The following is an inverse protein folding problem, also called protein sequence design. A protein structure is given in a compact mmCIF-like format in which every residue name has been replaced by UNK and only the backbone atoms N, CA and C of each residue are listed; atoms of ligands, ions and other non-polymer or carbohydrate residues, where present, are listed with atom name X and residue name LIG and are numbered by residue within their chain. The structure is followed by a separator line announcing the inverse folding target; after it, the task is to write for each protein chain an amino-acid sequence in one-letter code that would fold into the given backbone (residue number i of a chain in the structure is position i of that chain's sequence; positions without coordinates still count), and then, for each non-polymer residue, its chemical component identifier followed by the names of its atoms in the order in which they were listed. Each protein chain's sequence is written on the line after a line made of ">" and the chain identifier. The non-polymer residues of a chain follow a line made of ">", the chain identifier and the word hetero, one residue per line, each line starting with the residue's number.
data_IF_178437016258
#
_entry.id   IF_178437016258
#
_cell.length_a   1.000
_cell.length_b   1.000
_cell.length_c   1.000
_cell.angle_alpha   90.00
_cell.angle_beta   90.00
_cell.angle_gamma   90.00
#
_symmetry.space_group_name_H-M   'P 1'
#
loop_
_entity.id
_entity.type
_entity.pdbx_description
1 polymer ?
#
# COMPACT_ATOMS: atom_id res chain seq x y z
N UNK A 1 83.19 41.11 -29.43
CA UNK A 1 83.74 42.06 -28.53
C UNK A 1 82.31 43.18 -27.89
N UNK A 2 82.05 43.51 -26.79
CA UNK A 2 81.31 44.15 -26.19
C UNK A 2 79.77 44.41 -26.89
N UNK A 3 78.75 43.42 -26.88
CA UNK A 3 77.50 43.35 -27.06
C UNK A 3 76.57 44.34 -25.57
N UNK A 4 76.43 45.78 -26.05
CA UNK A 4 76.08 46.98 -24.84
C UNK A 4 74.18 46.55 -24.77
N UNK A 5 73.44 46.19 -24.03
CA UNK A 5 72.35 45.95 -22.96
C UNK A 5 72.06 47.18 -23.04
N UNK A 6 70.19 48.51 -24.05
CA UNK A 6 69.47 48.69 -23.92
C UNK A 6 68.19 48.18 -22.65
N UNK A 7 68.40 49.10 -22.13
CA UNK A 7 67.57 49.34 -20.90
C UNK A 7 66.39 49.73 -21.40
N UNK A 8 65.37 49.09 -20.65
CA UNK A 8 63.86 49.48 -20.59
C UNK A 8 63.37 49.86 -19.28
N UNK A 9 62.67 50.50 -19.18
CA UNK A 9 61.81 51.02 -18.30
C UNK A 9 60.66 49.88 -17.39
N UNK A 10 61.03 49.95 -16.22
CA UNK A 10 59.91 49.14 -15.32
C UNK A 10 59.25 50.30 -14.85
N UNK A 11 58.18 50.25 -15.76
CA UNK A 11 56.62 51.46 -15.17
C UNK A 11 55.50 50.48 -14.03
N UNK A 12 55.41 51.16 -12.63
CA UNK A 12 55.00 50.32 -11.76
C UNK A 12 53.23 50.13 -11.74
N UNK A 13 52.68 49.53 -12.33
CA UNK A 13 51.39 49.89 -12.33
C UNK A 13 50.82 48.79 -11.08
N UNK A 14 50.78 49.93 -9.61
CA UNK A 14 49.84 48.43 -8.73
C UNK A 14 48.31 48.42 -9.57
N UNK A 15 47.92 47.81 -9.73
CA UNK A 15 46.82 46.84 -10.09
C UNK A 15 45.78 46.59 -8.99
N UNK A 16 44.23 47.53 -8.55
CA UNK A 16 43.64 46.96 -7.79
C UNK A 16 42.91 45.99 -8.30
N UNK A 17 43.05 44.59 -7.65
CA UNK A 17 42.01 43.79 -8.37
C UNK A 17 40.59 44.01 -7.17
N UNK A 18 40.04 44.06 -7.84
CA UNK A 18 38.33 44.28 -7.52
C UNK A 18 37.44 42.94 -8.03
N UNK A 19 37.58 42.02 -6.61
CA UNK A 19 37.02 40.91 -6.81
C UNK A 19 35.44 41.29 -6.39
N UNK A 20 35.08 41.25 -7.75
CA UNK A 20 33.42 41.24 -7.86
C UNK A 20 32.82 39.92 -7.38
N UNK A 21 32.39 40.19 -6.05
CA UNK A 21 31.47 39.04 -5.47
C UNK A 21 30.35 38.60 -6.20
N UNK A 22 29.82 37.90 -7.36
CA UNK A 22 28.31 37.88 -8.13
C UNK A 22 27.99 37.17 -7.09
N UNK A 23 27.23 37.88 -6.23
CA UNK A 23 26.21 36.88 -5.10
C UNK A 23 24.76 36.78 -6.66
N UNK A 24 25.04 35.53 -6.88
CA UNK A 24 23.88 35.10 -7.66
C UNK A 24 22.72 34.82 -6.69
N UNK A 25 21.72 35.05 -7.23
CA UNK A 25 20.32 34.44 -6.31
C UNK A 25 20.15 33.30 -5.55
N UNK A 26 20.27 33.38 -4.06
CA UNK A 26 20.23 32.22 -3.47
C UNK A 26 19.05 31.41 -4.05
N UNK A 27 18.66 30.52 -4.61
CA UNK A 27 17.53 29.36 -4.73
C UNK A 27 17.06 29.47 -3.55
N UNK A 28 16.22 29.84 -3.27
CA UNK A 28 15.16 29.26 -2.30
C UNK A 28 14.95 28.00 -1.53
N UNK A 29 15.64 27.61 -0.95
CA UNK A 29 16.06 26.03 -0.30
C UNK A 29 14.97 25.81 0.55
N UNK A 30 14.16 25.03 -0.01
CA UNK A 30 13.35 24.62 1.01
C UNK A 30 13.56 23.77 2.45
N UNK A 31 12.31 23.98 3.51
CA UNK A 31 12.59 23.56 4.78
C UNK A 31 13.38 22.47 4.93
N UNK A 32 14.52 22.04 5.42
CA UNK A 32 15.28 21.00 5.52
C UNK A 32 14.00 19.93 6.56
N UNK A 33 14.55 18.39 6.48
CA UNK A 33 13.44 17.63 6.97
C UNK A 33 13.54 17.68 8.62
N UNK A 34 14.65 17.95 9.14
CA UNK A 34 14.16 18.60 10.44
C UNK A 34 13.15 19.13 10.43
N UNK A 35 13.43 20.52 10.15
CA UNK A 35 12.27 21.79 9.96
C UNK A 35 10.84 21.00 9.63
N UNK A 36 10.83 20.34 8.45
CA UNK A 36 9.41 19.97 8.25
C UNK A 36 9.04 19.00 9.18
N UNK A 37 9.47 18.04 10.19
CA UNK A 37 9.82 17.65 11.19
C UNK A 37 8.70 18.05 12.01
N UNK A 38 9.47 18.87 12.71
CA UNK A 38 8.98 19.90 13.87
C UNK A 38 7.98 20.70 13.56
N UNK A 39 7.61 20.89 12.38
CA UNK A 39 6.66 21.76 12.19
C UNK A 39 4.91 20.91 11.79
N UNK A 40 5.16 19.53 11.26
CA UNK A 40 4.03 18.57 10.71
C UNK A 40 3.86 18.11 11.91
N UNK A 41 4.83 17.39 12.47
CA UNK A 41 4.45 16.22 13.55
C UNK A 41 3.65 16.54 14.53
N UNK A 42 3.32 18.26 15.07
CA UNK A 42 2.35 18.22 15.98
C UNK A 42 0.98 18.38 15.26
N UNK A 43 0.85 18.13 13.88
CA UNK A 43 -0.69 18.31 13.58
C UNK A 43 -0.75 16.66 12.82
N UNK A 44 0.29 16.14 12.77
CA UNK A 44 -0.08 14.82 12.95
C UNK A 44 -0.38 14.11 14.13
N UNK A 45 -1.38 12.79 14.16
CA UNK A 45 -1.92 12.06 15.31
C UNK A 45 -1.84 10.69 14.86
N UNK A 46 -2.31 9.64 15.97
CA UNK A 46 -2.50 8.19 16.00
C UNK A 46 -3.60 8.52 16.02
N UNK A 47 -4.43 7.42 15.38
CA UNK A 47 -6.13 7.12 15.48
C UNK A 47 -5.91 5.29 15.88
N UNK A 48 -6.63 5.51 16.51
CA UNK A 48 -6.69 4.00 17.22
C UNK A 48 -8.22 3.39 17.15
N UNK A 49 -8.65 2.59 16.51
CA UNK A 49 -9.81 2.14 16.26
C UNK A 49 -10.43 0.91 17.52
N UNK A 50 -11.39 0.82 18.20
CA UNK A 50 -11.53 0.26 19.44
C UNK A 50 -12.37 -0.75 18.62
N UNK A 51 -12.75 -1.94 19.01
CA UNK A 51 -13.66 -3.12 19.05
C UNK A 51 -14.85 -2.62 20.56
N UNK A 52 -15.75 -3.72 20.39
CA UNK A 52 -16.86 -3.43 21.34
C UNK A 52 -16.60 -4.13 22.66
N UNK A 53 -15.56 -4.95 23.26
CA UNK A 53 -14.49 -4.84 24.77
C UNK A 53 -13.52 -3.51 24.52
N UNK A 54 -13.68 -2.64 23.73
CA UNK A 54 -12.51 -1.29 24.22
C UNK A 54 -10.93 -1.59 24.22
N UNK A 55 -10.67 -3.05 23.23
CA UNK A 55 -9.16 -3.31 23.06
C UNK A 55 -9.08 -2.56 21.76
N UNK A 56 -7.62 -2.40 21.32
CA UNK A 56 -7.21 -1.74 19.95
C UNK A 56 -7.42 -2.80 18.73
N UNK A 57 -8.58 -2.71 17.69
CA UNK A 57 -8.71 -3.79 16.72
C UNK A 57 -7.54 -3.28 15.68
N UNK A 58 -7.45 -1.93 15.71
CA UNK A 58 -6.71 -1.36 13.95
C UNK A 58 -5.88 0.09 14.99
N UNK A 59 -5.01 0.42 14.19
CA UNK A 59 -4.47 1.70 14.31
C UNK A 59 -3.91 2.22 12.89
N UNK A 60 -3.70 3.56 12.95
CA UNK A 60 -3.88 4.79 11.59
C UNK A 60 -2.87 5.90 12.06
N UNK A 61 -3.14 6.88 11.13
CA UNK A 61 -2.42 7.93 11.20
C UNK A 61 -3.80 8.63 10.50
N UNK A 62 -3.65 10.06 11.11
CA UNK A 62 -4.31 11.41 11.03
C UNK A 62 -3.81 12.70 10.72
N UNK A 63 -4.17 13.41 9.93
CA UNK A 63 -3.76 15.09 9.60
C UNK A 63 -5.02 16.08 10.01
N UNK A 64 -4.67 16.68 11.15
CA UNK A 64 -5.15 17.65 12.06
C UNK A 64 -5.41 19.46 10.45
N UNK A 65 -6.77 19.05 9.83
CA UNK A 65 -6.93 19.96 8.67
C UNK A 65 -7.83 21.45 9.04
N UNK A 66 -8.40 21.06 10.38
CA UNK A 66 -9.13 22.47 10.62
C UNK A 66 -9.50 21.94 11.74
N UNK A 67 -10.13 23.32 13.24
CA UNK A 67 -10.25 22.82 14.61
C UNK A 67 -11.00 21.82 14.80
N UNK A 68 -10.56 20.98 15.93
CA UNK A 68 -11.06 19.52 16.07
C UNK A 68 -11.59 18.65 14.95
N UNK A 69 -10.82 18.71 13.99
CA UNK A 69 -10.92 18.15 12.45
C UNK A 69 -9.57 17.11 12.03
N UNK A 70 -9.84 16.07 11.81
CA UNK A 70 -8.75 14.90 11.07
C UNK A 70 -9.11 14.37 10.50
N UNK A 71 -8.27 14.43 9.11
CA UNK A 71 -8.28 13.68 7.91
C UNK A 71 -7.37 12.36 7.95
N UNK A 72 -8.42 11.41 7.85
CA UNK A 72 -7.50 9.78 7.54
C UNK A 72 -7.97 9.21 6.20
N UNK A 73 -7.58 7.71 6.15
CA UNK A 73 -8.44 6.84 5.30
C UNK A 73 -9.68 6.08 5.57
N UNK A 74 -10.74 5.60 4.96
CA UNK A 74 -12.01 5.14 5.79
C UNK A 74 -11.65 3.52 6.28
N UNK A 75 -10.41 3.05 5.43
CA UNK A 75 -10.09 2.28 5.48
C UNK A 75 -9.58 1.35 7.28
N UNK A 76 -8.62 2.80 7.70
CA UNK A 76 -8.23 2.41 9.05
C UNK A 76 -9.67 2.82 10.05
N UNK A 77 -10.52 3.49 9.84
CA UNK A 77 -11.69 3.43 10.65
C UNK A 77 -12.69 1.68 10.76
N UNK A 78 -12.37 1.14 9.32
CA UNK A 78 -13.20 0.06 9.61
C UNK A 78 -13.24 -1.17 10.60
N UNK A 79 -14.58 -1.79 10.61
CA UNK A 79 -14.40 -2.53 11.71
C UNK A 79 -14.48 -2.27 13.16
N UNK A 80 -14.61 -0.65 13.15
CA UNK A 80 -14.53 0.16 14.84
C UNK A 80 -15.57 0.13 15.61
N UNK A 81 -15.99 0.37 16.60
CA UNK A 81 -17.29 0.28 17.60
C UNK A 81 -17.08 1.41 17.79
N UNK A 82 -15.99 1.94 18.26
CA UNK A 82 -15.55 3.54 18.77
C UNK A 82 -13.86 3.89 18.41
N UNK A 83 -13.59 5.31 18.06
CA UNK A 83 -12.61 5.61 17.83
C UNK A 83 -11.93 6.36 18.89
N UNK A 84 -10.75 7.00 19.17
CA UNK A 84 -10.20 7.82 19.55
C UNK A 84 -8.76 8.06 18.63
N UNK A 85 -8.27 9.13 19.33
CA UNK A 85 -7.33 10.12 18.48
C UNK A 85 -6.01 10.17 19.86
N UNK A 86 -5.18 9.77 19.60
CA UNK A 86 -3.69 9.97 20.09
C UNK A 86 -2.99 11.29 19.89
N UNK A 87 -2.54 12.32 20.48
CA UNK A 87 -1.91 13.24 20.29
C UNK A 87 -0.99 13.41 21.71
N UNK A 88 -0.09 14.08 21.40
CA UNK A 88 1.01 14.02 22.75
C UNK A 88 0.91 13.37 23.76
N UNK A 89 0.76 11.72 23.83
CA UNK A 89 0.51 10.57 24.59
C UNK A 89 -0.84 11.24 25.48
N UNK A 90 -2.04 12.10 24.66
CA UNK A 90 -3.23 11.91 25.38
C UNK A 90 -4.36 11.84 24.51
N UNK A 91 -5.50 10.74 25.00
CA UNK A 91 -6.07 9.91 24.16
C UNK A 91 -7.47 10.94 23.95
N UNK A 92 -8.03 10.97 22.57
CA UNK A 92 -9.34 11.73 22.89
C UNK A 92 -9.97 11.35 21.80
N UNK A 93 -11.66 10.67 22.47
CA UNK A 93 -12.51 10.93 22.09
C UNK A 93 -12.88 11.69 20.61
N UNK A 94 -13.43 10.18 19.28
CA UNK A 94 -13.59 10.84 18.00
C UNK A 94 -14.72 10.14 17.77
N UNK A 95 -15.68 10.70 16.66
CA UNK A 95 -16.70 10.55 16.05
C UNK A 95 -16.27 10.49 14.53
N UNK A 96 -17.33 9.48 13.54
CA UNK A 96 -17.31 9.73 12.32
C UNK A 96 -18.07 11.31 11.75
N UNK A 97 -17.60 12.25 10.91
CA UNK A 97 -17.87 13.37 10.58
C UNK A 97 -18.48 13.27 9.07
N UNK A 98 -17.65 12.89 8.18
CA UNK A 98 -17.97 12.80 6.83
C UNK A 98 -17.15 11.68 6.47
N UNK A 99 -17.38 10.64 5.50
CA UNK A 99 -16.85 9.55 4.93
C UNK A 99 -17.08 10.03 3.24
N UNK A 100 -16.23 9.60 2.25
CA UNK A 100 -16.55 9.36 1.26
C UNK A 100 -15.74 8.04 0.56
N UNK A 101 -16.32 6.79 0.96
CA UNK A 101 -16.21 5.48 0.81
C UNK A 101 -15.03 5.08 -0.74
N UNK A 102 -16.09 6.11 -1.73
CA UNK A 102 -15.19 5.66 -3.02
C UNK A 102 -13.78 5.95 -3.43
N UNK A 103 -13.69 6.79 -2.18
CA UNK A 103 -12.03 7.43 -2.20
C UNK A 103 -11.18 7.39 -1.27
N UNK A 104 -11.75 6.99 -0.52
CA UNK A 104 -11.37 5.93 0.96
C UNK A 104 -10.55 7.00 1.43
N UNK A 105 -11.72 8.57 1.94
CA UNK A 105 -11.49 9.39 2.72
C UNK A 105 -12.32 9.68 3.30
N UNK A 106 -12.00 9.99 4.92
CA UNK A 106 -12.87 10.01 6.38
C UNK A 106 -12.33 11.25 6.84
N UNK A 107 -13.55 11.44 7.39
CA UNK A 107 -12.95 12.75 8.76
C UNK A 107 -13.89 12.16 10.45
N UNK A 108 -12.51 12.71 10.75
CA UNK A 108 -13.28 12.60 12.42
C UNK A 108 -13.24 13.77 12.97
N UNK A 109 -14.32 13.80 13.44
CA UNK A 109 -14.61 14.85 14.85
C UNK A 109 -13.85 14.90 15.94
N UNK A 110 -13.01 15.72 16.67
CA UNK A 110 -12.46 15.43 17.54
C UNK A 110 -12.51 16.46 18.81
N UNK A 111 -13.86 16.98 19.82
CA UNK A 111 -14.06 18.06 20.03
C UNK A 111 -12.50 18.35 21.42
N UNK A 112 -12.20 17.69 21.80
CA UNK A 112 -10.88 17.59 22.99
C UNK A 112 -9.64 18.01 22.27
N UNK A 113 -9.37 17.66 21.07
CA UNK A 113 -7.74 18.41 20.34
C UNK A 113 -7.48 19.70 20.29
N UNK A 114 -6.53 19.90 20.57
CA UNK A 114 -6.32 20.94 20.84
C UNK A 114 -4.93 20.82 19.93
N UNK A 115 -4.43 21.18 18.72
CA UNK A 115 -3.35 20.89 17.89
C UNK A 115 -3.59 21.83 16.86
N UNK A 116 -2.38 22.33 16.03
CA UNK A 116 -1.93 23.16 15.02
C UNK A 116 -2.96 22.16 13.44
N UNK A 117 -3.62 23.06 12.64
CA UNK A 117 -3.45 22.87 11.45
C UNK A 117 -2.36 22.86 10.19
N UNK A 118 -2.63 21.64 9.27
CA UNK A 118 -1.94 21.93 8.24
C UNK A 118 -2.43 22.83 7.14
N UNK A 119 -1.58 23.55 6.49
CA UNK A 119 -1.70 24.19 5.31
C UNK A 119 -2.08 23.17 4.54
N UNK A 120 -2.76 23.52 3.05
CA UNK A 120 -2.95 22.88 1.84
C UNK A 120 -2.04 23.03 0.81
N UNK A 121 -1.90 21.91 0.47
CA UNK A 121 -1.19 22.50 -1.26
C UNK A 121 -2.14 23.00 -2.21
N UNK A 122 -2.22 24.20 -2.88
CA UNK A 122 -2.90 23.97 -3.56
C UNK A 122 -2.59 24.57 -5.43
N UNK A 123 -1.25 23.86 -5.54
CA UNK A 123 -0.64 24.59 -6.64
C UNK A 123 -0.62 22.91 -7.72
N UNK A 124 -0.15 23.00 -9.06
CA UNK A 124 0.19 21.71 -9.72
C UNK A 124 1.09 20.57 -9.36
N UNK A 125 1.14 19.56 -8.79
CA UNK A 125 2.36 18.70 -8.22
C UNK A 125 3.12 18.30 -10.07
N UNK A 126 4.24 18.17 -9.15
CA UNK A 126 5.17 17.72 -10.17
C UNK A 126 6.12 16.54 -9.86
N UNK A 127 6.14 15.78 -11.02
CA UNK A 127 7.05 14.64 -11.10
C UNK A 127 8.45 15.17 -10.95
N UNK A 128 8.96 14.34 -9.74
CA UNK A 128 10.17 14.31 -9.86
C UNK A 128 10.13 15.56 -8.07
N UNK A 129 9.11 16.02 -7.67
CA UNK A 129 9.57 16.98 -6.52
C UNK A 129 9.23 16.02 -5.11
N UNK A 130 10.49 17.31 -4.30
CA UNK A 130 10.85 16.37 -3.23
C UNK A 130 9.11 16.26 -2.65
N UNK A 131 8.84 15.39 -1.30
CA UNK A 131 8.22 15.49 -0.63
C UNK A 131 8.39 14.26 0.76
N UNK A 132 8.04 14.71 1.81
CA UNK A 132 7.92 13.62 2.97
C UNK A 132 6.66 13.38 3.48
N UNK A 133 6.94 12.19 4.11
CA UNK A 133 5.53 11.59 4.67
C UNK A 133 6.36 11.14 5.97
N UNK A 134 5.18 11.86 6.85
CA UNK A 134 4.75 11.87 8.41
C UNK A 134 3.44 11.08 8.83
N UNK A 135 4.03 10.38 9.64
CA UNK A 135 3.02 9.07 10.05
C UNK A 135 3.12 8.22 11.69
N UNK A 136 2.56 7.72 12.12
CA UNK A 136 2.76 6.52 13.11
C UNK A 136 2.71 5.01 12.66
N UNK A 137 4.17 4.79 12.25
CA UNK A 137 3.71 3.35 11.89
C UNK A 137 3.68 2.65 12.95
N UNK A 138 3.01 1.32 12.56
CA UNK A 138 2.71 0.29 13.55
C UNK A 138 2.19 0.61 15.19
N UNK A 139 1.70 1.93 14.99
CA UNK A 139 0.92 2.88 15.55
C UNK A 139 1.67 3.70 16.87
N UNK A 140 3.09 3.63 17.04
CA UNK A 140 4.14 3.85 17.83
C UNK A 140 4.54 5.41 17.31
N UNK A 141 5.42 5.39 17.77
CA UNK A 141 6.63 7.31 17.54
C UNK A 141 6.04 7.68 16.05
N UNK A 142 5.74 8.66 16.35
CA UNK A 142 5.78 9.30 14.35
C UNK A 142 6.92 9.33 13.52
N UNK A 143 7.09 8.83 12.89
CA UNK A 143 8.24 8.73 11.63
C UNK A 143 8.53 9.70 11.08
N UNK A 144 9.24 10.21 10.08
CA UNK A 144 9.57 11.27 8.51
C UNK A 144 10.39 9.90 7.99
N UNK A 145 9.55 10.02 6.65
CA UNK A 145 10.29 9.61 5.42
C UNK A 145 10.41 10.64 4.80
N UNK A 146 11.57 10.29 3.59
CA UNK A 146 11.87 11.33 2.74
C UNK A 146 11.56 10.47 0.99
N UNK A 147 10.99 11.49 0.17
CA UNK A 147 11.04 11.09 -1.22
C UNK A 147 10.54 12.08 -2.28
N UNK A 148 10.18 11.05 -3.39
CA UNK A 148 9.81 11.95 -4.90
C UNK A 148 8.20 11.93 -4.83
N UNK A 149 7.55 12.91 -5.45
CA UNK A 149 6.42 12.21 -6.36
C UNK A 149 6.76 11.84 -7.43
N UNK A 150 6.61 10.20 -7.56
CA UNK A 150 7.50 9.21 -8.70
C UNK A 150 6.49 9.15 -9.85
N UNK A 151 4.98 9.52 -9.10
CA UNK A 151 3.71 9.79 -10.77
C UNK A 151 2.67 10.67 -9.90
N UNK A 152 2.10 10.91 -10.98
CA UNK A 152 0.15 10.94 -10.72
C UNK A 152 -0.15 10.03 -11.57
N UNK A 153 -1.04 8.99 -10.98
CA UNK A 153 -1.94 7.44 -11.45
C UNK A 153 -2.97 7.95 -11.60
N UNK A 154 -3.40 7.80 -12.76
CA UNK A 154 -5.08 7.31 -12.94
C UNK A 154 -5.48 6.13 -12.80
N UNK A 155 -6.09 5.95 -11.33
CA UNK A 155 -6.50 4.26 -11.03
C UNK A 155 -8.58 4.58 -10.95
N UNK A 156 -9.48 4.16 -11.36
CA UNK A 156 -10.89 4.11 -11.69
C UNK A 156 -11.32 5.30 -11.44
N UNK A 157 -10.79 6.07 -12.48
CA UNK A 157 -11.10 7.70 -12.79
C UNK A 157 -10.27 8.60 -11.48
N UNK A 158 -9.65 8.21 -10.78
CA UNK A 158 -9.20 9.19 -9.71
C UNK A 158 -7.64 9.15 -9.90
N UNK A 159 -7.18 10.21 -9.59
CA UNK A 159 -5.88 10.68 -9.23
C UNK A 159 -5.02 10.40 -8.10
N UNK A 160 -4.47 9.50 -8.12
CA UNK A 160 -3.22 9.02 -7.16
C UNK A 160 -2.24 9.75 -7.33
N UNK A 161 -1.35 10.10 -6.08
CA UNK A 161 0.05 10.82 -5.63
C UNK A 161 0.90 9.34 -5.36
N UNK A 162 1.38 8.51 -6.58
CA UNK A 162 2.68 7.65 -6.38
C UNK A 162 3.72 8.44 -6.27
N UNK A 163 3.99 7.98 -5.04
CA UNK A 163 5.54 8.49 -4.16
C UNK A 163 6.26 7.23 -3.84
N UNK A 164 7.81 7.87 -3.94
CA UNK A 164 8.67 6.92 -3.49
C UNK A 164 9.24 7.08 -1.92
N UNK A 165 8.82 7.82 -1.28
CA UNK A 165 9.18 8.41 0.31
C UNK A 165 8.38 6.76 1.17
N UNK A 166 8.92 6.16 1.68
CA UNK A 166 8.99 4.92 2.57
C UNK A 166 7.53 4.81 3.33
N UNK A 167 6.15 3.91 3.69
CA UNK A 167 5.76 4.28 4.66
C UNK A 167 5.78 2.67 4.54
N UNK A 168 4.82 2.42 5.96
CA UNK A 168 4.35 1.10 6.35
C UNK A 168 3.47 1.28 6.96
N UNK A 169 2.59 -0.58 7.75
CA UNK A 169 1.33 -0.74 8.00
C UNK A 169 1.39 0.47 9.52
N UNK A 170 0.33 1.20 9.52
CA UNK A 170 -0.13 2.30 10.05
C UNK A 170 0.41 3.53 9.73
N UNK A 171 0.83 3.69 9.32
CA UNK A 171 1.05 5.12 8.18
C UNK A 171 -0.26 5.72 7.62
N UNK A 172 -0.80 4.74 7.37
CA UNK A 172 -2.18 5.10 6.57
C UNK A 172 -3.09 6.16 7.31
N UNK A 173 -3.69 7.46 6.44
CA UNK A 173 -4.03 8.68 7.16
C UNK A 173 -2.89 9.88 7.45
N UNK A 174 -1.71 9.16 7.39
CA UNK A 174 -0.91 10.31 7.61
C UNK A 174 -0.47 11.23 6.71
N UNK A 175 -0.01 12.55 6.92
CA UNK A 175 0.60 13.29 5.87
C UNK A 175 1.86 13.00 4.95
N UNK A 176 1.25 13.46 3.71
CA UNK A 176 2.53 13.38 2.71
C UNK A 176 2.67 15.08 2.44
N UNK A 177 3.72 15.77 3.06
CA UNK A 177 3.97 17.41 2.73
C UNK A 177 5.61 17.47 1.93
N UNK A 178 5.09 18.57 0.95
CA UNK A 178 6.16 19.34 0.36
C UNK A 178 7.29 19.68 1.09
N UNK A 179 8.23 20.25 0.55
CA UNK A 179 9.62 21.70 0.87
C UNK A 179 9.23 22.60 2.01
N UNK A 180 7.48 23.01 1.47
CA UNK A 180 7.48 24.19 2.58
C UNK A 180 6.63 23.57 3.75
N UNK A 181 5.95 22.11 4.37
CA UNK A 181 5.59 22.26 5.10
C UNK A 181 4.13 21.61 4.67
N UNK A 182 4.06 21.97 3.41
CA UNK A 182 2.17 21.99 2.92
C UNK A 182 1.70 20.82 2.52
N UNK A 183 0.62 20.06 3.01
CA UNK A 183 -0.20 18.89 2.91
C UNK A 183 -0.14 19.17 1.61
N UNK A 184 0.49 17.75 0.78
CA UNK A 184 0.03 17.66 -1.06
C UNK A 184 -0.88 16.36 -0.51
N UNK A 185 -1.04 15.56 0.28
CA UNK A 185 -1.90 14.38 0.46
C UNK A 185 -1.52 13.41 1.39
N UNK A 186 -2.38 12.67 1.44
CA UNK A 186 -2.98 11.48 2.73
C UNK A 186 -2.11 10.16 2.86
N UNK A 187 -0.90 9.56 3.09
CA UNK A 187 -0.80 8.50 2.82
C UNK A 187 -1.57 7.59 3.02
N UNK A 188 -1.64 6.32 2.08
CA UNK A 188 -2.91 5.60 1.77
C UNK A 188 -2.54 3.94 2.28
N UNK A 189 -1.81 3.68 0.80
CA UNK A 189 -1.84 2.58 0.48
C UNK A 189 -0.30 2.32 -0.12
N UNK A 190 0.47 0.36 -0.15
CA UNK A 190 1.57 0.13 -1.10
C UNK A 190 0.99 -0.97 -1.46
N UNK A 191 2.10 -0.75 -2.82
CA UNK A 191 1.69 -2.24 -3.69
C UNK A 191 3.12 -2.98 -3.58
N UNK A 192 2.92 -4.07 -2.23
CA UNK A 192 4.19 -4.86 -1.82
C UNK A 192 4.89 -5.45 -2.91
N UNK A 193 4.73 -5.01 -4.65
CA UNK A 193 5.28 -6.44 -5.11
C UNK A 193 6.29 -5.17 -6.03
N UNK A 194 6.14 -3.81 -5.49
CA UNK A 194 7.10 -3.14 -6.35
C UNK A 194 7.95 -2.28 -5.09
N UNK A 195 9.21 -2.30 -5.09
CA UNK A 195 10.38 -1.32 -3.78
C UNK A 195 9.57 0.04 -4.26
N UNK A 196 9.34 0.82 -3.26
CA UNK A 196 9.01 2.16 -3.23
C UNK A 196 7.55 2.67 -4.14
N UNK A 197 6.72 1.50 -4.19
CA UNK A 197 5.82 1.82 -4.63
C UNK A 197 4.39 2.41 -3.74
N UNK A 198 4.33 3.51 -3.15
CA UNK A 198 3.63 4.22 -2.17
C UNK A 198 2.80 5.13 -2.82
N UNK A 199 1.34 4.97 -2.14
CA UNK A 199 0.38 5.78 -2.78
C UNK A 199 0.01 7.00 -1.60
N UNK A 200 -0.38 8.59 -2.16
CA UNK A 200 -1.41 8.88 -1.22
C UNK A 200 -2.36 9.42 -2.20
N UNK A 201 -3.93 9.68 -1.42
CA UNK A 201 -5.05 10.45 -2.04
C UNK A 201 -4.23 12.40 -1.87
N UNK A 202 -5.00 12.52 -3.03
CA UNK A 202 -4.63 13.88 -3.03
C UNK A 202 -5.05 14.92 -1.95
N UNK A 203 -4.50 16.04 -1.32
CA UNK A 203 -4.80 16.80 -0.69
C UNK A 203 -6.20 17.60 -1.02
N UNK A 204 -5.93 17.92 -2.36
CA UNK A 204 -7.51 18.65 -2.90
C UNK A 204 -8.13 17.56 -2.87
N UNK A 205 -8.61 16.69 -2.80
CA UNK A 205 -9.74 15.94 -2.14
C UNK A 205 -10.37 16.09 -1.16
N UNK A 206 -9.73 16.73 -0.16
CA UNK A 206 -10.35 17.35 1.06
C UNK A 206 -11.19 18.54 1.51
N UNK A 207 -11.67 19.41 0.49
CA UNK A 207 -12.80 20.21 0.30
C UNK A 207 -13.68 19.73 -0.47
N UNK A 208 -13.26 18.87 -1.14
CA UNK A 208 -14.65 18.39 -2.05
C UNK A 208 -15.59 17.30 -1.19
N UNK A 209 -15.23 17.11 0.01
CA UNK A 209 -15.39 15.61 0.89
C UNK A 209 -16.96 16.22 1.44
N UNK A 210 -17.24 16.92 1.85
CA UNK A 210 -18.28 17.37 2.23
C UNK A 210 -19.39 17.34 1.43
N UNK A 211 -19.39 17.31 0.18
CA UNK A 211 -20.11 17.69 -0.70
C UNK A 211 -20.51 15.90 -1.06
N UNK A 212 -19.31 14.97 -1.10
CA UNK A 212 -19.94 13.83 -1.36
C UNK A 212 -19.94 12.65 -0.23
N UNK A 213 -20.21 13.30 1.06
CA UNK A 213 -20.46 12.71 1.88
C UNK A 213 -21.98 12.39 1.80
N UNK A 214 -22.51 11.60 2.38
CA UNK A 214 -23.99 11.28 2.78
C UNK A 214 -24.18 11.92 3.66
N UNK A 215 -25.90 12.40 3.80
CA UNK A 215 -26.39 12.62 5.20
C UNK A 215 -26.08 12.78 6.29
N UNK A 216 -26.20 11.26 6.78
CA UNK A 216 -25.77 10.12 7.52
C UNK A 216 -24.46 9.84 7.57
N UNK A 217 -23.36 10.26 7.90
CA UNK A 217 -21.53 9.46 7.58
C UNK A 217 -21.83 7.79 8.66
N UNK A 218 -21.80 7.00 7.94
CA UNK A 218 -21.70 6.04 8.30
C UNK A 218 -20.86 4.89 7.54
N UNK A 219 -20.21 4.38 8.52
CA UNK A 219 -18.50 3.39 7.87
C UNK A 219 -19.64 2.09 6.97
N UNK A 220 -19.19 1.95 5.95
CA UNK A 220 -20.03 0.61 5.26
C UNK A 220 -20.01 -0.31 5.74
N UNK A 221 -21.05 -0.91 6.09
CA UNK A 221 -20.95 -1.94 6.82
C UNK A 221 -20.31 -3.56 6.27
N UNK A 222 -18.98 -3.80 6.61
CA UNK A 222 -17.81 -4.41 5.61
C UNK A 222 -17.97 -5.61 5.44
N UNK A 223 -19.44 -6.40 6.18
CA UNK A 223 -19.84 -7.62 5.86
C UNK A 223 -20.94 -7.48 4.23
N UNK A 224 -21.50 -6.13 4.52
CA UNK A 224 -22.64 -5.76 3.32
C UNK A 224 -21.83 -5.26 2.05
N UNK A 225 -20.83 -4.89 2.17
CA UNK A 225 -19.52 -4.75 1.37
C UNK A 225 -19.27 -5.95 0.66
N UNK A 226 -18.66 -6.60 1.23
CA UNK A 226 -17.74 -8.12 1.28
C UNK A 226 -18.93 -8.63 0.18
N UNK A 227 -20.25 -8.85 0.95
CA UNK A 227 -21.57 -9.64 0.00
C UNK A 227 -21.41 -9.20 -1.34
N UNK A 228 -21.43 -7.69 -1.32
CA UNK A 228 -22.03 -7.02 -2.75
C UNK A 228 -20.15 -7.55 -4.05
N UNK A 229 -19.52 -7.42 -3.31
CA UNK A 229 -18.69 -7.91 -4.19
C UNK A 229 -18.40 -9.48 -4.12
N UNK A 230 -18.74 -10.02 -3.42
CA UNK A 230 -18.56 -11.65 -3.73
C UNK A 230 -19.74 -12.04 -4.91
N UNK A 231 -20.71 -11.36 -4.22
CA UNK A 231 -22.09 -11.81 -5.73
C UNK A 231 -21.29 -11.39 -7.04
N UNK A 232 -20.66 -10.08 -6.75
CA UNK A 232 -20.41 -9.36 -8.66
C UNK A 232 -19.29 -9.96 -8.95
N UNK A 233 -18.44 -10.56 -8.26
CA UNK A 233 -16.94 -11.25 -8.50
C UNK A 233 -17.46 -13.18 -8.95
N UNK A 234 -18.58 -13.58 -8.23
CA UNK A 234 -19.37 -14.72 -8.45
C UNK A 234 -19.85 -14.75 -10.20
N UNK A 235 -20.54 -13.63 -10.02
CA UNK A 235 -21.18 -13.29 -11.87
C UNK A 235 -19.97 -13.37 -12.54
N UNK A 236 -19.14 -12.58 -12.12
CA UNK A 236 -18.54 -12.58 -13.38
C UNK A 236 -17.90 -13.81 -13.55
N UNK A 237 -16.97 -14.47 -12.47
CA UNK A 237 -16.38 -16.28 -12.97
C UNK A 237 -17.76 -17.22 -13.43
N UNK A 238 -19.11 -16.79 -13.35
CA UNK A 238 -19.95 -17.27 -14.13
C UNK A 238 -19.80 -17.00 -15.57
N UNK A 239 -20.25 -16.43 -15.81
CA UNK A 239 -19.55 -15.29 -17.28
C UNK A 239 -18.45 -15.63 -18.22
N UNK A 240 -17.40 -15.98 -17.29
CA UNK A 240 -16.22 -16.09 -17.76
C UNK A 240 -15.86 -14.66 -18.04
N UNK A 241 -16.14 -13.63 -17.75
CA UNK A 241 -15.84 -12.48 -18.12
C UNK A 241 -14.29 -11.82 -16.86
N UNK A 242 -12.99 -12.44 -17.25
CA UNK A 242 -12.67 -12.34 -16.59
C UNK A 242 -11.55 -10.82 -16.75
N UNK A 243 -11.72 -10.10 -17.50
CA UNK A 243 -11.63 -8.67 -17.46
C UNK A 243 -12.29 -7.82 -16.44
N UNK A 244 -13.98 -8.10 -16.80
CA UNK A 244 -14.32 -7.61 -15.58
C UNK A 244 -14.32 -8.28 -13.68
N UNK A 245 -13.96 -9.27 -13.99
CA UNK A 245 -13.63 -9.72 -12.69
C UNK A 245 -11.95 -9.26 -11.56
N UNK A 246 -11.15 -8.77 -13.29
CA UNK A 246 -9.83 -8.54 -12.80
C UNK A 246 -10.49 -6.58 -11.86
N UNK A 247 -11.30 -6.01 -12.96
CA UNK A 247 -11.34 -4.92 -12.08
C UNK A 247 -12.23 -4.80 -10.89
N UNK A 248 -13.67 -5.45 -10.87
CA UNK A 248 -13.98 -5.77 -9.73
C UNK A 248 -13.39 -6.34 -8.89
N UNK A 249 -11.98 -7.14 -9.02
CA UNK A 249 -11.59 -7.71 -7.52
C UNK A 249 -10.70 -6.33 -7.23
N UNK A 250 -10.24 -5.31 -8.00
CA UNK A 250 -9.01 -4.36 -7.87
C UNK A 250 -10.22 -3.36 -6.96
N UNK A 251 -11.25 -3.34 -7.32
CA UNK A 251 -12.30 -2.37 -6.50
C UNK A 251 -12.51 -2.95 -5.36
N UNK A 252 -12.78 -4.34 -4.95
CA UNK A 252 -13.13 -4.89 -3.90
C UNK A 252 -11.82 -4.46 -2.98
N UNK A 253 -10.47 -4.65 -3.45
CA UNK A 253 -9.44 -4.55 -2.20
C UNK A 253 -8.97 -3.08 -2.51
N UNK A 254 -9.69 -2.10 -2.84
CA UNK A 254 -9.63 -0.73 -2.64
C UNK A 254 -10.51 -0.57 -1.66
N UNK A 255 -11.71 -0.71 -1.60
CA UNK A 255 -12.95 -0.32 -0.92
C UNK A 255 -12.83 -1.17 0.69
N UNK A 256 -12.17 -2.70 0.16
CA UNK A 256 -12.09 -2.82 1.45
C UNK A 256 -11.12 -3.70 1.46
N UNK A 257 -9.98 -2.76 1.18
CA UNK A 257 -8.34 -3.41 1.97
C UNK A 257 -7.78 -5.17 3.10
N UNK A 258 -8.54 -4.77 3.56
CA UNK A 258 -8.83 -5.89 4.58
C UNK A 258 -9.50 -7.20 4.21
N UNK A 259 -9.80 -7.44 3.17
CA UNK A 259 -11.07 -8.11 2.80
C UNK A 259 -10.01 -9.35 2.32
N UNK A 260 -9.76 -10.22 2.89
CA UNK A 260 -9.03 -11.94 2.01
C UNK A 260 -9.86 -12.96 0.60
N UNK A 261 -11.23 -12.62 0.93
CA UNK A 261 -12.06 -12.67 -0.40
C UNK A 261 -11.32 -12.37 -1.44
N UNK A 262 -11.66 -10.83 -0.91
CA UNK A 262 -11.39 -9.35 -2.48
C UNK A 262 -9.29 -9.87 -2.88
N UNK A 263 -8.93 -10.10 -1.89
CA UNK A 263 -7.38 -10.53 -2.25
C UNK A 263 -7.16 -11.57 -2.88
N UNK A 264 -8.36 -12.70 -2.81
CA UNK A 264 -8.05 -13.73 -3.30
C UNK A 264 -8.59 -13.82 -4.38
N UNK A 265 -9.98 -13.40 -4.59
CA UNK A 265 -10.47 -12.69 -6.03
C UNK A 265 -9.93 -12.34 -7.31
N UNK A 266 -8.82 -11.18 -6.52
CA UNK A 266 -7.64 -10.33 -7.27
C UNK A 266 -6.66 -11.35 -7.66
N UNK A 267 -6.12 -12.33 -7.07
CA UNK A 267 -5.10 -13.43 -7.06
C UNK A 267 -5.32 -14.06 -8.45
N UNK A 268 -6.60 -15.12 -8.40
CA UNK A 268 -7.57 -15.76 -9.34
C UNK A 268 -7.64 -14.63 -10.66
N UNK A 269 -7.66 -13.79 -10.96
CA UNK A 269 -8.22 -13.05 -11.87
C UNK A 269 -6.62 -12.93 -12.44
N UNK A 270 -5.58 -12.31 -12.06
CA UNK A 270 -4.59 -12.05 -12.76
C UNK A 270 -4.27 -13.22 -12.90
N UNK A 271 -4.49 -14.52 -12.31
CA UNK A 271 -3.93 -15.73 -13.28
C UNK A 271 -4.74 -16.03 -13.99
N UNK A 272 -5.76 -15.75 -14.30
CA UNK A 272 -6.82 -16.13 -15.35
C UNK A 272 -6.54 -15.23 -16.68
N UNK A 273 -6.20 -13.81 -16.73
CA UNK A 273 -5.54 -12.91 -17.62
C UNK A 273 -3.97 -13.27 -17.95
N UNK A 274 -3.59 -14.25 -17.27
CA UNK A 274 -1.93 -14.62 -17.48
C UNK A 274 -1.07 -13.78 -17.33
N UNK A 275 -1.71 -13.26 -15.75
CA UNK A 275 -0.26 -12.59 -15.30
C UNK A 275 -0.06 -12.71 -13.58
N UNK A 276 1.11 -14.13 -14.12
CA UNK A 276 1.08 -14.61 -12.13
C UNK A 276 1.89 -14.18 -11.62
N UNK A 277 2.92 -12.72 -12.09
CA UNK A 277 3.40 -11.95 -11.05
C UNK A 277 2.94 -11.29 -10.53
N UNK A 278 1.54 -11.01 -10.70
CA UNK A 278 0.86 -10.37 -9.65
C UNK A 278 -0.40 -10.87 -9.15
N UNK A 279 -0.43 -12.35 -9.90
CA UNK A 279 -1.52 -13.37 -9.26
C UNK A 279 -0.94 -13.80 -7.44
N UNK A 280 0.16 -13.84 -7.65
CA UNK A 280 0.86 -14.65 -6.76
C UNK A 280 1.39 -13.72 -5.24
N UNK A 281 1.05 -11.98 -5.40
CA UNK A 281 1.12 -11.41 -4.99
C UNK A 281 -0.03 -10.67 -4.37
N UNK A 282 -1.13 -11.23 -4.87
CA UNK A 282 -2.39 -10.68 -4.31
C UNK A 282 -2.55 -11.83 -3.45
N UNK A 283 -2.08 -13.29 -3.56
CA UNK A 283 -2.51 -14.14 -2.63
C UNK A 283 -1.51 -14.24 -1.73
N UNK A 284 -0.35 -13.76 -1.11
CA UNK A 284 0.29 -13.04 -0.53
C UNK A 284 0.02 -11.94 0.43
N UNK A 285 -0.83 -11.16 -0.44
CA UNK A 285 -1.60 -10.16 0.85
C UNK A 285 -2.67 -10.85 1.71
N UNK A 286 -3.44 -11.60 0.54
CA UNK A 286 -4.65 -12.46 1.13
C UNK A 286 -4.13 -13.31 2.51
N UNK A 287 -3.00 -13.68 2.35
CA UNK A 287 -2.27 -14.94 3.17
C UNK A 287 -1.21 -13.77 4.67
N UNK A 288 -0.89 -12.57 4.41
CA UNK A 288 -0.68 -11.51 5.40
C UNK A 288 -2.02 -11.24 6.15
N UNK A 289 -3.04 -11.32 5.67
CA UNK A 289 -4.40 -10.92 6.40
C UNK A 289 -4.78 -12.12 7.05
N UNK A 290 -5.18 -13.30 6.55
CA UNK A 290 -5.03 -14.82 7.10
C UNK A 290 -4.13 -16.04 6.41
N UNK A 291 -3.37 -16.02 7.62
CA UNK A 291 -2.66 -17.01 7.41
C UNK A 291 -3.19 -18.60 6.77
N UNK A 292 -3.98 -18.80 7.38
CA UNK A 292 -5.08 -19.76 7.21
C UNK A 292 -5.69 -20.03 6.15
N UNK A 293 -5.63 -18.93 5.28
CA UNK A 293 -6.70 -19.11 4.30
C UNK A 293 -6.78 -19.50 3.03
N UNK A 294 -7.30 -21.44 3.12
CA UNK A 294 -7.30 -22.12 2.13
C UNK A 294 -7.26 -21.68 0.68
N UNK A 295 -7.96 -20.69 0.26
CA UNK A 295 -8.58 -20.92 -1.19
C UNK A 295 -6.65 -19.78 -1.23
N UNK A 296 -6.39 -18.54 -0.70
CA UNK A 296 -5.27 -17.93 -0.81
C UNK A 296 -3.99 -19.29 -0.90
N UNK A 297 -3.51 -20.15 0.00
CA UNK A 297 -2.70 -21.05 -0.46
C UNK A 297 -2.54 -22.19 -1.47
N UNK A 298 -4.19 -22.37 -2.18
CA UNK A 298 -4.52 -23.14 -2.80
C UNK A 298 -3.95 -22.66 -4.43
N UNK A 299 -4.69 -20.95 -4.18
CA UNK A 299 -4.04 -20.14 -5.59
C UNK A 299 -2.36 -19.50 -5.41
N UNK A 300 -1.77 -19.71 -4.25
CA UNK A 300 -0.51 -19.14 -4.58
C UNK A 300 0.20 -20.09 -4.78
N UNK A 301 0.32 -21.94 -4.54
CA UNK A 301 0.96 -23.16 -4.93
C UNK A 301 0.15 -23.25 -6.31
N UNK A 302 -0.73 -23.34 -7.05
CA UNK A 302 -1.06 -23.04 -8.17
C UNK A 302 0.10 -21.94 -9.04
N UNK A 303 0.15 -20.75 -8.39
CA UNK A 303 0.70 -19.99 -9.40
C UNK A 303 2.18 -19.99 -9.49
N UNK A 304 2.69 -20.37 -8.15
CA UNK A 304 4.59 -20.68 -7.68
C UNK A 304 4.69 -21.53 -9.09
N UNK A 305 3.47 -23.04 -9.64
CA UNK A 305 3.71 -23.72 -10.60
C UNK A 305 4.26 -22.93 -11.24
N UNK A 306 3.17 -22.29 -12.07
CA UNK A 306 3.15 -21.48 -13.14
C UNK A 306 4.42 -20.76 -13.43
N UNK A 307 5.09 -20.15 -12.19
CA UNK A 307 6.08 -19.29 -11.74
C UNK A 307 7.57 -19.71 -12.14
N UNK A 308 7.13 -21.28 -11.92
CA UNK A 308 8.50 -22.19 -12.13
C UNK A 308 9.34 -22.34 -10.39
N UNK A 309 8.29 -21.71 -9.31
CA UNK A 309 9.29 -21.62 -7.87
C UNK A 309 8.33 -22.75 -7.42
N UNK A 310 9.50 -24.21 -7.62
CA UNK A 310 9.00 -25.18 -6.96
C UNK A 310 8.64 -25.67 -5.44
N UNK A 311 10.16 -24.89 -4.97
CA UNK A 311 10.20 -25.10 -3.17
C UNK A 311 9.21 -24.03 -3.08
N UNK A 312 8.86 -22.56 -3.16
CA UNK A 312 7.39 -22.23 -2.76
C UNK A 312 6.18 -22.55 -2.87
N UNK A 313 6.23 -23.49 -4.19
CA UNK A 313 4.68 -24.08 -4.93
C UNK A 313 5.20 -25.80 -3.50
N UNK A 314 5.52 -26.16 -2.75
CA UNK A 314 5.96 -27.38 -1.96
C UNK A 314 5.13 -26.88 -1.14
N UNK A 315 5.83 -25.75 -0.64
CA UNK A 315 5.51 -25.33 1.07
C UNK A 315 3.41 -24.83 1.27
N UNK A 316 3.46 -24.29 -0.14
CA UNK A 316 1.97 -23.74 -0.32
C UNK A 316 1.00 -24.95 -0.46
N UNK A 317 1.71 -26.00 -1.10
CA UNK A 317 0.50 -27.09 -0.75
C UNK A 317 0.94 -28.18 0.11
N UNK A 318 1.75 -28.01 1.10
CA UNK A 318 1.96 -28.78 2.01
C UNK A 318 1.09 -27.79 3.35
N UNK A 319 1.00 -26.30 3.35
CA UNK A 319 -0.28 -25.63 3.95
C UNK A 319 -1.38 -26.13 3.58
N UNK A 320 -2.26 -25.67 2.56
CA UNK A 320 -3.19 -26.37 1.74
C UNK A 320 -3.28 -28.21 2.74
N UNK A 321 -2.38 -29.43 2.72
CA UNK A 321 -2.56 -30.08 3.14
C UNK A 321 -2.53 -29.96 4.63
N UNK A 322 -1.89 -29.21 5.45
CA UNK A 322 -2.44 -28.90 6.88
C UNK A 322 -3.33 -28.80 7.02
N UNK A 323 -3.85 -27.78 6.50
CA UNK A 323 -5.22 -27.13 6.54
C UNK A 323 -6.05 -28.41 6.14
N UNK A 324 -6.11 -29.01 4.81
CA UNK A 324 -7.13 -29.97 4.18
C UNK A 324 -6.15 -31.17 4.02
N UNK A 325 -6.07 -32.39 5.22
CA UNK A 325 -4.91 -33.46 4.68
C UNK A 325 -5.25 -34.34 3.51
N UNK A 326 -6.69 -34.34 2.87
CA UNK A 326 -7.05 -35.36 2.06
C UNK A 326 -7.41 -34.16 0.59
N UNK A 327 -7.23 -33.20 0.63
CA UNK A 327 -7.31 -32.14 -0.59
C UNK A 327 -6.75 -32.87 -1.74
N UNK A 328 -7.10 -32.89 -2.67
CA UNK A 328 -6.64 -33.53 -4.38
C UNK A 328 -6.02 -32.60 -4.75
N UNK A 329 -5.97 -31.47 -4.79
CA UNK A 329 -5.38 -30.55 -5.58
C UNK A 329 -4.47 -29.87 -5.05
N UNK A 330 -3.81 -29.42 -3.60
CA UNK A 330 -3.39 -29.51 -2.89
C UNK A 330 -2.28 -30.61 -2.78
N UNK A 331 -2.70 -32.16 -3.04
CA UNK A 331 -1.87 -33.21 -3.46
C UNK A 331 -1.41 -33.46 -4.70
N UNK A 332 -2.20 -32.63 -5.63
CA UNK A 332 -1.73 -32.40 -6.79
C UNK A 332 -0.48 -31.42 -7.43
N UNK A 333 -0.78 -30.56 -6.47
CA UNK A 333 0.41 -29.53 -6.41
C UNK A 333 1.63 -29.69 -6.13
N UNK A 334 1.86 -30.76 -5.10
CA UNK A 334 2.83 -31.09 -4.40
C UNK A 334 3.47 -31.87 -4.99
N UNK A 335 2.76 -33.34 -5.82
CA UNK A 335 3.10 -34.00 -6.97
C UNK A 335 3.90 -32.59 -7.66
N UNK A 336 3.19 -32.15 -8.85
CA UNK A 336 3.73 -31.34 -9.81
C UNK A 336 4.87 -31.11 -9.01
N UNK A 337 5.07 -30.20 -8.38
CA UNK A 337 6.15 -29.50 -7.97
C UNK A 337 7.73 -30.95 -7.41
N UNK A 338 6.93 -31.46 -6.69
CA UNK A 338 8.14 -32.59 -7.05
C UNK A 338 8.67 -33.16 -8.06
N UNK A 339 7.95 -33.78 -9.28
CA UNK A 339 8.08 -33.78 -9.89
C UNK A 339 8.96 -32.86 -11.26
N UNK A 340 9.04 -31.88 -10.83
CA UNK A 340 9.68 -30.89 -12.02
C UNK A 340 10.86 -30.54 -10.96
N UNK A 341 11.40 -31.01 -9.72
CA UNK A 341 12.18 -30.71 -8.56
C UNK A 341 13.10 -32.20 -8.80
N UNK A 342 12.75 -32.98 -10.20
CA UNK A 342 13.54 -34.60 -10.55
C UNK A 342 13.14 -35.52 -8.79
N UNK A 343 12.25 -35.12 -8.43
CA UNK A 343 11.98 -35.99 -6.84
C UNK A 343 10.51 -37.23 -7.29
N UNK A 344 11.36 -37.83 -7.77
CA UNK A 344 10.28 -38.79 -8.65
C UNK A 344 10.38 -39.94 -7.35
N UNK A 345 10.87 -39.94 -6.35
CA UNK A 345 10.02 -41.17 -5.48
C UNK A 345 8.85 -40.21 -4.29
N UNK A 346 9.26 -38.75 -4.38
CA UNK A 346 8.22 -38.25 -3.53
C UNK A 346 6.89 -38.03 -4.23
N UNK A 347 7.20 -37.98 -5.84
CA UNK A 347 6.16 -37.76 -6.68
C UNK A 347 5.12 -38.80 -6.55
N UNK A 348 5.98 -40.25 -6.55
CA UNK A 348 5.27 -41.35 -6.48
C UNK A 348 4.25 -41.76 -5.13
N UNK A 349 4.93 -41.38 -4.27
CA UNK A 349 4.39 -41.60 -2.84
C UNK A 349 2.85 -40.46 -2.67
N UNK A 350 3.61 -39.22 -3.68
CA UNK A 350 1.99 -38.25 -3.87
C UNK A 350 0.62 -39.15 -4.71
N UNK A 351 1.32 -39.75 -5.37
CA UNK A 351 0.47 -40.37 -6.53
C UNK A 351 -0.63 -42.10 -5.26
N UNK A 352 0.19 -42.30 -4.70
CA UNK A 352 0.02 -43.37 -3.91
C UNK A 352 -1.14 -42.68 -3.17
N UNK A 353 -1.08 -41.68 -2.54
CA UNK A 353 -1.49 -41.25 -2.06
C UNK A 353 -3.23 -40.18 -2.40
N UNK A 354 -3.28 -39.98 -3.87
CA UNK A 354 -3.83 -39.42 -4.58
C UNK A 354 -4.74 -40.46 -5.03
N UNK A 355 -4.55 -41.97 -5.20
CA UNK A 355 -5.39 -43.21 -5.77
C UNK A 355 -6.21 -43.77 -4.44
N UNK A 356 -5.60 -43.26 -3.40
CA UNK A 356 -6.34 -43.64 -2.62
C UNK A 356 -7.74 -42.98 -2.23
N UNK A 357 -7.92 -42.00 -2.70
CA UNK A 357 -8.81 -40.87 -2.49
C UNK A 357 -9.79 -40.91 -3.73
N UNK A 358 -9.19 -40.76 -5.10
CA UNK A 358 -9.90 -40.33 -6.14
C UNK A 358 -9.17 -41.42 -7.91
N UNK A 359 -9.34 -42.63 -7.89
CA UNK A 359 -8.65 -42.99 -9.11
C UNK A 359 -9.01 -42.35 -10.65
N UNK A 360 -9.82 -41.47 -10.77
CA UNK A 360 -9.69 -40.45 -11.98
C UNK A 360 -8.83 -39.68 -11.67
N UNK A 361 -8.69 -39.08 -10.79
CA UNK A 361 -7.47 -38.39 -10.49
C UNK A 361 -6.11 -38.65 -10.53
N UNK A 362 -5.83 -39.76 -9.87
CA UNK A 362 -4.72 -40.50 -9.98
C UNK A 362 -3.87 -40.70 -11.45
N UNK A 363 -5.38 -41.36 -12.05
CA UNK A 363 -4.96 -42.17 -13.75
C UNK A 363 -4.45 -40.62 -14.20
N UNK A 364 -5.14 -38.95 -14.11
CA UNK A 364 -4.60 -38.14 -15.12
C UNK A 364 -3.37 -37.09 -14.52
N UNK A 365 -3.12 -37.96 -13.12
CA UNK A 365 -1.47 -37.43 -12.56
C UNK A 365 -0.45 -38.49 -12.99
N UNK A 366 -0.89 -39.77 -12.70
CA UNK A 366 0.07 -41.04 -13.52
C UNK A 366 0.53 -40.26 -15.21
N UNK A 367 -0.79 -40.19 -15.90
CA UNK A 367 -0.45 -40.00 -16.95
C UNK A 367 0.50 -38.50 -17.12
N UNK A 368 0.18 -37.48 -16.59
CA UNK A 368 1.39 -36.27 -16.86
C UNK A 368 2.92 -36.59 -15.75
N UNK A 369 2.88 -37.29 -15.03
CA UNK A 369 4.05 -36.63 -13.81
C UNK A 369 4.93 -37.90 -13.72
N UNK A 370 4.23 -39.23 -14.03
CA UNK A 370 4.84 -40.51 -14.17
C UNK A 370 5.24 -41.16 -14.65
N UNK A 371 4.68 -41.32 -15.70
CA UNK A 371 4.42 -42.50 -17.26
C UNK A 371 5.45 -42.25 -18.26
N UNK A 372 5.95 -41.12 -17.96
CA UNK A 372 7.49 -40.61 -18.71
C UNK A 372 8.54 -40.72 -18.53
#
# INVERSE_FOLDING_TARGET
>A
MSHSYQEIHVNRFIGAVLLWAIAGPLAAQGKSPEQIYQETSRSIVTIQVLDREGGVANFGSGVVTAAQSVMTNCHVLEGGAEYSVVSARTTHKATLRAADHDRDLCELQVPALQAPRVSLFTGRLRVGQRVYAVGAPEGLELTISEGLVSSIRELDGAHYIQTSAPISSGSSGGGLFDTEGRLVGLTAFIIPEGQNLNFALPASWIVELAARSGSTPTLANRDAVNEKWQARTAALRATKDWTGLLTAAQQWVRAVPSAVPGWTALGEAYGLVKRPRRAIVAYNQALRLDGDSYEAWLGAGKTYLALNQYDRAVEAAQEVLRLRPNDIAGLVQLGTAYHHQNQRARAREVHARIAKLDDKAAREFARKFITN
#
